data_IF_143228472884
#
_entry.id   IF_143228472884
#
_cell.length_a   1.000
_cell.length_b   1.000
_cell.length_c   1.000
_cell.angle_alpha   90.00
_cell.angle_beta   90.00
_cell.angle_gamma   90.00
#
_symmetry.space_group_name_H-M   'P 1'
#
loop_
_entity.id
_entity.type
_entity.pdbx_description
1 polymer ?
#
# COMPACT_ATOMS: atom_id res chain seq x y z
N UNK A 1 -31.43 -9.63 6.39
CA UNK A 1 -30.22 -9.82 5.70
C UNK A 1 -29.64 -9.36 6.72
N UNK A 2 -28.21 -10.07 7.12
CA UNK A 2 -26.90 -10.00 7.88
C UNK A 2 -25.82 -9.02 7.09
N UNK A 3 -24.84 -8.15 6.94
CA UNK A 3 -23.70 -7.55 6.64
C UNK A 3 -22.84 -8.46 7.31
N UNK A 4 -21.75 -9.45 7.01
CA UNK A 4 -21.29 -10.43 7.69
C UNK A 4 -19.55 -10.05 6.95
N UNK A 5 -18.65 -10.74 7.93
CA UNK A 5 -17.39 -11.03 7.53
C UNK A 5 -16.67 -12.48 7.41
N UNK A 6 -16.00 -13.43 6.88
CA UNK A 6 -15.39 -14.44 7.34
C UNK A 6 -13.81 -13.35 7.30
N UNK A 7 -13.30 -13.87 8.51
CA UNK A 7 -11.94 -13.24 8.88
C UNK A 7 -10.37 -14.15 8.20
N UNK A 8 -9.35 -13.66 8.03
CA UNK A 8 -8.38 -14.54 8.15
C UNK A 8 -7.58 -14.55 9.44
N UNK A 9 -6.83 -15.39 9.85
CA UNK A 9 -6.07 -15.52 11.22
C UNK A 9 -5.65 -14.22 11.66
N UNK A 10 -5.15 -13.33 11.00
CA UNK A 10 -4.67 -11.70 11.09
C UNK A 10 -5.53 -11.26 11.61
N UNK A 11 -6.98 -10.89 11.21
CA UNK A 11 -8.19 -10.45 11.13
C UNK A 11 -8.45 -9.58 10.31
N UNK A 12 -7.76 -9.80 9.17
CA UNK A 12 -8.26 -9.03 7.86
C UNK A 12 -9.67 -9.77 7.15
N UNK A 13 -9.86 -9.17 6.20
CA UNK A 13 -11.07 -9.93 5.89
C UNK A 13 -10.54 -9.99 4.65
N UNK A 14 -11.38 -12.16 4.16
CA UNK A 14 -11.01 -13.20 3.50
C UNK A 14 -12.35 -12.54 2.22
N UNK A 15 -13.58 -13.04 3.12
CA UNK A 15 -14.95 -12.54 2.35
C UNK A 15 -15.96 -11.60 2.82
N UNK A 16 -16.45 -10.84 2.27
CA UNK A 16 -17.74 -10.15 2.85
C UNK A 16 -18.72 -10.30 1.97
N UNK A 17 -19.68 -9.93 2.98
CA UNK A 17 -21.22 -10.51 1.81
C UNK A 17 -22.29 -10.07 2.53
N UNK A 18 -24.18 -10.20 2.20
CA UNK A 18 -25.08 -9.91 2.69
C UNK A 18 -25.55 -11.25 2.60
N UNK A 19 -26.26 -12.00 4.05
CA UNK A 19 -27.07 -12.91 3.94
C UNK A 19 -28.22 -13.60 4.85
N UNK A 20 -28.98 -13.49 4.49
CA UNK A 20 -30.11 -14.41 5.89
C UNK A 20 -29.61 -15.27 6.65
N UNK A 21 -28.44 -16.19 6.05
CA UNK A 21 -27.78 -17.48 6.72
C UNK A 21 -26.10 -17.52 6.36
N UNK A 22 -25.53 -16.18 6.42
CA UNK A 22 -24.22 -16.21 6.63
C UNK A 22 -23.43 -17.38 7.34
N UNK A 23 -22.18 -17.78 6.71
CA UNK A 23 -21.35 -19.48 6.66
C UNK A 23 -20.61 -19.25 8.07
N UNK A 24 -20.90 -20.57 8.81
CA UNK A 24 -19.93 -20.49 9.90
C UNK A 24 -18.84 -19.24 10.19
N UNK A 25 -18.69 -19.17 11.49
CA UNK A 25 -17.44 -18.57 11.74
C UNK A 25 -18.05 -16.74 11.60
N UNK A 26 -18.58 -16.38 10.85
CA UNK A 26 -18.94 -14.87 10.44
C UNK A 26 -18.91 -13.90 11.56
N UNK A 27 -18.03 -12.77 11.28
CA UNK A 27 -18.32 -11.73 12.21
C UNK A 27 -19.37 -10.43 11.47
N UNK A 28 -20.09 -9.93 12.21
CA UNK A 28 -21.12 -8.64 11.67
C UNK A 28 -20.16 -7.68 11.26
N UNK A 29 -20.71 -7.39 10.59
CA UNK A 29 -20.01 -5.70 10.02
C UNK A 29 -19.97 -4.58 10.66
N UNK A 30 -19.78 -3.76 10.62
CA UNK A 30 -19.73 -2.62 11.79
C UNK A 30 -21.44 -1.50 10.84
N UNK A 31 -22.05 -1.44 12.10
CA UNK A 31 -23.64 -0.26 11.43
C UNK A 31 -23.02 0.55 10.21
N UNK A 32 -24.05 0.66 9.23
CA UNK A 32 -23.53 1.41 8.48
C UNK A 32 -22.68 1.32 7.06
N UNK A 33 -21.64 0.39 7.66
CA UNK A 33 -20.60 -0.11 6.73
C UNK A 33 -21.03 -1.80 5.40
N UNK A 34 -20.90 -1.32 4.28
CA UNK A 34 -21.20 -1.91 3.41
C UNK A 34 -20.14 -3.05 3.15
N UNK A 35 -20.44 -4.02 2.14
CA UNK A 35 -19.63 -5.07 2.61
C UNK A 35 -18.23 -4.85 1.48
N UNK A 36 -18.57 -3.81 0.08
CA UNK A 36 -17.36 -3.11 -0.72
C UNK A 36 -16.37 -1.99 0.12
N UNK A 37 -16.83 -1.46 1.22
CA UNK A 37 -15.61 -0.98 1.94
C UNK A 37 -15.09 -1.92 3.23
N UNK A 38 -15.92 -2.99 3.34
CA UNK A 38 -15.01 -4.17 4.75
C UNK A 38 -13.59 -3.89 4.27
N UNK A 39 -12.91 -4.45 3.32
CA UNK A 39 -11.47 -4.92 3.23
C UNK A 39 -10.36 -3.28 4.00
N UNK A 40 -11.24 -2.03 3.67
CA UNK A 40 -10.56 -1.14 4.17
C UNK A 40 -10.22 -1.68 5.94
N UNK A 41 -10.98 -2.62 6.70
CA UNK A 41 -11.29 -2.66 7.84
C UNK A 41 -10.45 -4.18 8.06
N UNK A 42 -9.51 -4.05 9.95
CA UNK A 42 -9.82 -5.17 10.28
C UNK A 42 -10.65 -5.38 11.34
N UNK A 43 -10.74 -7.00 11.97
CA UNK A 43 -10.89 -6.88 13.12
C UNK A 43 -10.15 -7.87 14.31
N UNK A 44 -9.83 -6.89 15.60
CA UNK A 44 -9.29 -7.11 16.31
C UNK A 44 -9.55 -7.10 17.82
N UNK A 45 -9.82 -8.24 18.92
CA UNK A 45 -9.61 -8.09 19.94
C UNK A 45 -11.29 -7.66 20.42
N UNK A 46 -12.42 -8.08 19.68
CA UNK A 46 -13.88 -7.58 19.42
C UNK A 46 -14.09 -6.89 18.69
N UNK A 47 -13.11 -5.73 17.93
CA UNK A 47 -13.17 -4.25 17.47
C UNK A 47 -12.99 -4.34 16.12
N UNK A 48 -13.51 -3.40 15.00
CA UNK A 48 -13.11 -3.15 14.33
C UNK A 48 -12.17 -2.12 13.93
N UNK A 49 -11.52 -2.07 13.61
CA UNK A 49 -10.17 -1.22 12.95
C UNK A 49 -9.81 -1.03 11.71
N UNK A 50 -9.66 0.65 11.51
CA UNK A 50 -9.16 0.37 10.04
C UNK A 50 -7.92 0.01 10.07
N UNK A 51 -7.41 -0.47 9.00
CA UNK A 51 -6.12 -1.23 8.13
C UNK A 51 -4.87 -0.47 8.82
N UNK A 52 -3.60 -0.66 9.22
CA UNK A 52 -2.71 0.20 9.13
C UNK A 52 -2.64 0.68 8.20
N UNK A 53 -1.83 2.24 7.76
CA UNK A 53 -0.92 2.49 7.03
C UNK A 53 0.17 2.52 6.85
N UNK A 54 0.86 2.32 5.58
CA UNK A 54 2.43 2.46 5.72
C UNK A 54 2.92 3.59 6.38
N UNK A 55 4.35 3.86 6.85
CA UNK A 55 4.80 5.02 7.14
C UNK A 55 5.12 5.83 5.61
N UNK A 56 5.01 7.21 6.08
CA UNK A 56 4.95 8.04 4.88
C UNK A 56 6.30 8.09 3.94
N UNK A 57 6.12 8.20 2.21
CA UNK A 57 7.21 8.24 1.77
C UNK A 57 7.21 9.85 1.47
N UNK A 58 9.22 9.70 1.44
CA UNK A 58 9.85 10.77 2.03
C UNK A 58 10.91 10.57 0.25
N UNK A 59 10.21 12.04 -0.73
CA UNK A 59 11.35 12.03 -1.75
C UNK A 59 12.56 12.62 -1.13
N UNK A 60 13.16 12.16 -2.28
CA UNK A 60 15.00 11.92 -2.24
C UNK A 60 15.97 12.82 -2.98
N UNK A 61 14.85 13.37 -4.42
CA UNK A 61 15.46 14.18 -5.18
C UNK A 61 16.00 13.19 -6.00
N UNK A 62 16.63 11.97 -5.74
CA UNK A 62 17.00 10.79 -6.67
C UNK A 62 15.77 9.38 -6.73
N UNK A 63 15.04 9.81 -5.79
CA UNK A 63 14.10 8.84 -5.60
C UNK A 63 12.95 8.81 -4.56
N UNK A 64 12.69 7.97 -3.88
CA UNK A 64 12.15 8.10 -2.93
C UNK A 64 12.50 6.93 -1.08
N UNK A 65 11.91 7.21 -0.29
CA UNK A 65 12.12 6.21 0.86
C UNK A 65 11.28 6.33 1.53
N UNK A 66 10.94 4.86 2.73
CA UNK A 66 10.00 4.62 3.31
C UNK A 66 11.18 4.43 5.00
N UNK A 67 10.84 5.38 5.52
CA UNK A 67 11.65 4.53 7.25
C UNK A 67 10.86 3.86 8.19
N UNK A 68 11.17 3.32 9.04
CA UNK A 68 10.21 2.12 9.59
C UNK A 68 9.38 1.15 8.88
N UNK A 69 9.47 0.54 7.80
CA UNK A 69 9.03 -0.36 6.55
C UNK A 69 8.76 -1.42 6.80
N UNK A 70 7.56 -1.34 6.90
CA UNK A 70 7.35 -3.37 6.99
C UNK A 70 7.98 -4.09 6.35
N UNK A 71 8.57 -5.23 6.69
CA UNK A 71 9.16 -6.10 5.67
C UNK A 71 7.87 -6.81 4.71
N UNK A 72 8.54 -6.90 3.61
CA UNK A 72 7.59 -7.51 2.40
C UNK A 72 6.75 -6.37 1.88
N UNK A 73 7.22 -5.12 1.99
CA UNK A 73 6.58 -4.05 0.88
C UNK A 73 7.58 -4.28 -0.22
N UNK A 74 6.76 -4.27 -1.29
CA UNK A 74 7.16 -4.10 -2.49
C UNK A 74 6.94 -2.58 -3.04
N UNK A 75 7.84 -1.87 -4.35
CA UNK A 75 7.70 -0.75 -4.73
C UNK A 75 8.09 -1.59 -5.84
N UNK A 76 7.34 -1.02 -7.02
CA UNK A 76 7.15 -1.14 -8.74
C UNK A 76 7.45 0.11 -9.17
N UNK A 77 8.76 0.69 -10.04
CA UNK A 77 9.14 1.66 -10.67
C UNK A 77 8.64 1.61 -12.24
N UNK A 78 8.02 2.65 -12.45
CA UNK A 78 7.68 2.35 -13.86
C UNK A 78 7.83 4.00 -14.46
N UNK A 79 8.32 3.92 -15.33
CA UNK A 79 8.42 4.97 -16.52
C UNK A 79 7.14 5.71 -16.82
N UNK A 80 6.85 7.19 -16.30
CA UNK A 80 5.93 7.55 -16.53
C UNK A 80 5.16 8.15 -17.68
N UNK A 81 6.09 8.16 -18.40
CA UNK A 81 6.00 8.55 -20.08
C UNK A 81 5.12 7.02 -20.96
N UNK A 82 5.86 6.01 -20.61
CA UNK A 82 5.73 4.82 -21.56
C UNK A 82 5.19 3.84 -20.93
N UNK A 83 4.74 3.93 -19.42
CA UNK A 83 4.29 3.10 -18.41
C UNK A 83 4.99 1.36 -18.28
N UNK A 84 6.44 1.19 -19.05
CA UNK A 84 7.22 0.18 -18.88
C UNK A 84 7.77 0.34 -17.27
N UNK A 85 7.28 -0.96 -16.93
CA UNK A 85 8.31 -1.47 -15.59
C UNK A 85 9.32 -1.67 -15.36
N UNK A 86 10.06 -0.45 -15.34
CA UNK A 86 12.28 -0.18 -14.70
C UNK A 86 12.64 -1.34 -13.96
N UNK A 87 11.72 -1.58 -12.73
CA UNK A 87 12.35 -2.49 -11.88
C UNK A 87 11.31 -2.48 -10.43
N UNK A 88 12.02 -3.60 -9.43
CA UNK A 88 11.20 -3.82 -8.25
C UNK A 88 11.83 -3.80 -6.97
N UNK A 89 11.45 -3.17 -5.96
CA UNK A 89 12.58 -3.08 -4.73
C UNK A 89 11.63 -3.99 -3.55
N UNK A 90 12.30 -4.45 -2.82
CA UNK A 90 11.66 -4.77 -1.45
C UNK A 90 12.42 -4.50 -0.17
N UNK A 91 11.25 -3.69 0.71
CA UNK A 91 11.78 -3.58 2.17
C UNK A 91 12.97 -4.47 2.56
N UNK A 92 13.86 -3.90 2.96
CA UNK A 92 14.80 -4.97 4.03
C UNK A 92 15.32 -3.65 5.04
N UNK A 93 15.59 -4.76 6.65
CA UNK A 93 16.28 -4.28 7.38
C UNK A 93 15.00 -2.75 8.18
N UNK A 94 14.18 -2.63 8.05
CA UNK A 94 12.74 -2.00 8.25
C UNK A 94 12.74 -0.72 7.33
N UNK A 95 13.64 -0.54 6.23
CA UNK A 95 13.77 0.69 5.53
C UNK A 95 13.47 0.04 3.91
N UNK A 96 13.09 0.83 3.33
CA UNK A 96 12.19 0.67 1.82
C UNK A 96 13.25 2.06 1.22
N UNK A 97 14.49 1.86 0.20
CA UNK A 97 15.37 3.25 -0.28
C UNK A 97 15.31 2.56 -1.78
N UNK A 98 14.75 3.45 -2.67
CA UNK A 98 14.46 3.37 -4.13
C UNK A 98 15.73 4.76 -4.50
N UNK A 99 16.46 4.84 -5.30
CA UNK A 99 17.37 5.54 -6.61
C UNK A 99 17.01 5.44 -7.77
N UNK A 100 17.01 6.25 -8.29
CA UNK A 100 17.00 6.03 -9.95
C UNK A 100 17.95 6.99 -10.57
N UNK A 101 18.93 6.64 -11.46
CA UNK A 101 19.93 7.57 -11.46
C UNK A 101 19.84 8.15 -12.14
N UNK A 102 18.84 7.82 -13.61
CA UNK A 102 18.27 8.39 -14.71
C UNK A 102 17.50 9.69 -14.95
N UNK A 103 18.06 11.02 -15.17
CA UNK A 103 16.38 12.05 -15.41
C UNK A 103 15.11 11.44 -15.92
N UNK A 104 14.52 11.70 -15.11
CA UNK A 104 13.04 11.47 -15.50
C UNK A 104 11.54 11.65 -14.84
N UNK A 105 10.42 11.71 -15.23
CA UNK A 105 9.09 11.25 -14.45
C UNK A 105 8.94 9.30 -14.40
N UNK A 106 8.80 9.22 -12.94
CA UNK A 106 8.51 8.29 -12.63
C UNK A 106 7.43 7.91 -11.88
N UNK A 107 6.48 6.82 -12.07
CA UNK A 107 5.22 6.10 -11.19
C UNK A 107 5.92 5.20 -10.59
N UNK A 108 5.04 5.04 -9.31
CA UNK A 108 5.57 4.13 -8.05
C UNK A 108 4.19 3.66 -7.96
N UNK A 109 4.34 2.19 -7.61
CA UNK A 109 2.73 1.51 -7.05
C UNK A 109 3.71 0.86 -6.30
N UNK A 110 2.85 0.87 -4.56
CA UNK A 110 3.15 -0.02 -3.56
C UNK A 110 2.36 -1.23 -3.39
N UNK A 111 2.78 -2.28 -3.33
CA UNK A 111 2.25 -3.24 -2.99
C UNK A 111 2.76 -3.74 -1.25
N UNK A 112 1.33 -2.96 -0.16
CA UNK A 112 1.89 -3.55 0.99
C UNK A 112 1.55 -5.29 1.62
N UNK A 113 2.19 -5.81 2.31
CA UNK A 113 1.71 -7.30 2.91
C UNK A 113 0.37 -6.77 4.14
N UNK A 114 -0.75 -7.99 4.17
CA UNK A 114 -1.34 -7.47 5.20
C UNK A 114 -0.79 -7.72 6.57
N UNK A 115 -1.30 -6.40 7.45
CA UNK A 115 -2.56 -6.18 7.66
C UNK A 115 -2.40 -4.31 7.15
N UNK A 116 -1.58 -4.57 6.12
CA UNK A 116 -1.29 -2.68 5.62
C UNK A 116 -1.86 -2.73 4.90
N UNK A 117 -2.50 -0.82 4.47
CA UNK A 117 -2.86 -0.94 3.04
C UNK A 117 -1.78 0.52 2.63
N UNK A 118 -1.17 0.10 1.16
CA UNK A 118 -0.56 0.75 0.64
C UNK A 118 -1.21 2.14 0.05
N UNK A 119 -0.09 3.28 -0.04
CA UNK A 119 -1.21 4.56 -0.50
C UNK A 119 -1.27 3.90 -1.99
N UNK A 120 -2.14 5.15 -1.82
CA UNK A 120 -2.17 5.52 -3.86
C UNK A 120 -1.22 5.70 -4.60
N UNK A 121 -0.74 5.30 -5.73
CA UNK A 121 0.51 5.38 -6.93
C UNK A 121 0.96 6.69 -6.31
N UNK A 122 2.08 7.10 -6.70
CA UNK A 122 2.37 8.22 -6.77
C UNK A 122 3.87 8.40 -8.12
N UNK A 123 4.12 9.56 -7.85
CA UNK A 123 5.19 10.02 -9.41
C UNK A 123 5.76 10.83 -8.47
N UNK A 124 7.63 10.42 -8.76
CA UNK A 124 8.65 11.36 -8.40
C UNK A 124 9.27 11.93 -9.89
N UNK A 125 10.40 12.91 -9.76
CA UNK A 125 10.91 13.18 -11.11
C UNK A 125 12.45 13.44 -10.23
N UNK A 126 13.38 12.83 -11.40
CA UNK A 126 14.53 13.21 -11.12
C UNK A 126 15.47 14.02 -12.05
N UNK A 127 15.73 15.64 -11.72
CA UNK A 127 16.13 16.30 -12.45
C UNK A 127 17.34 15.35 -13.31
N UNK A 128 18.15 16.63 -14.66
CA UNK A 128 19.31 16.24 -15.20
C UNK A 128 20.24 17.05 -13.91
N UNK A 129 21.98 16.40 -13.73
CA UNK A 129 22.31 17.70 -13.18
C UNK A 129 22.80 18.75 -14.03
N UNK A 130 22.32 20.05 -13.60
CA UNK A 130 22.91 21.28 -13.94
C UNK A 130 24.34 21.42 -14.24
N UNK A 131 24.18 21.85 -15.58
CA UNK A 131 25.84 21.35 -15.51
C UNK A 131 25.98 23.56 -14.53
N UNK A 132 27.49 23.59 -14.12
CA UNK A 132 27.50 24.65 -13.34
C UNK A 132 27.01 25.86 -14.59
N UNK A 133 26.18 26.80 -14.74
CA UNK A 133 26.49 28.04 -15.46
C UNK A 133 27.49 29.20 -15.58
N UNK A 134 28.36 29.27 -14.57
CA UNK A 134 29.26 29.55 -14.48
C UNK A 134 30.55 29.27 -15.18
N UNK A 135 30.24 27.76 -15.63
CA UNK A 135 31.68 27.20 -16.26
C UNK A 135 32.06 27.59 -17.81
#
# INVERSE_FOLDING_TARGET
MIAYALLKPNGCIDLAGISRQPPPGYVVLPPGLTPEFAPLLMHQEGQWLPRPELPPVALTGAGFAIVDCPEGVTAEVFDAATGVLLGRAISEGGSLDVETPDPGIYRVELIAPEPFVAPDPFHYSVEEPHADPQE
#
